data_IF_830251867136
#
_entry.id   IF_830251867136
#
_cell.length_a   1.000
_cell.length_b   1.000
_cell.length_c   1.000
_cell.angle_alpha   90.00
_cell.angle_beta   90.00
_cell.angle_gamma   90.00
#
_symmetry.space_group_name_H-M   'P 1'
#
loop_
_entity.id
_entity.type
_entity.pdbx_description
1 polymer ?
#
# COMPACT_ATOMS: atom_id res chain seq x y z
N UNK A 1 -3.53 -10.26 -3.18
CA UNK A 1 -2.89 -10.89 -2.41
C UNK A 1 -1.60 -10.55 -2.48
N UNK A 2 -0.50 -11.19 -1.16
CA UNK A 2 0.52 -10.06 -1.12
C UNK A 2 1.38 -9.74 -2.30
N UNK A 3 1.94 -10.70 -3.11
CA UNK A 3 2.36 -10.43 -4.57
C UNK A 3 1.35 -9.59 -5.34
N UNK A 4 0.09 -9.29 -5.57
CA UNK A 4 -0.39 -8.54 -6.18
C UNK A 4 -0.72 -7.20 -5.74
N UNK A 5 -0.47 -6.83 -4.18
CA UNK A 5 -0.52 -5.59 -3.62
C UNK A 5 1.27 -5.07 -3.92
N UNK A 6 2.12 -5.86 -3.84
CA UNK A 6 3.41 -5.41 -3.30
C UNK A 6 4.43 -4.62 -4.64
N UNK A 7 4.57 -4.20 -5.28
CA UNK A 7 4.94 -3.97 -7.02
C UNK A 7 6.61 -4.67 -6.61
N UNK A 8 7.20 -4.48 -5.62
CA UNK A 8 8.39 -4.78 -5.04
C UNK A 8 8.53 -6.16 -4.77
N UNK A 9 7.64 -7.12 -4.73
CA UNK A 9 7.90 -8.28 -4.40
C UNK A 9 7.16 -9.32 -5.54
N UNK A 10 6.23 -8.48 -6.05
CA UNK A 10 5.47 -9.28 -7.16
C UNK A 10 6.38 -8.99 -8.48
N UNK A 11 6.25 -7.82 -8.79
CA UNK A 11 7.06 -7.56 -9.78
C UNK A 11 8.39 -7.00 -10.29
N UNK A 12 9.05 -6.91 -9.13
CA UNK A 12 10.42 -6.30 -8.78
C UNK A 12 10.32 -4.93 -8.89
N UNK A 13 9.83 -4.18 -8.76
CA UNK A 13 9.66 -2.63 -9.33
C UNK A 13 10.61 -2.23 -8.00
N UNK A 14 11.46 -1.37 -8.59
CA UNK A 14 12.35 -0.04 -8.05
C UNK A 14 11.69 1.23 -7.75
N UNK A 15 11.63 1.35 -6.96
CA UNK A 15 10.86 2.59 -6.89
C UNK A 15 12.09 3.90 -5.91
N UNK A 16 11.90 5.04 -6.32
CA UNK A 16 12.12 5.96 -5.90
C UNK A 16 12.60 6.42 -4.81
N UNK A 17 11.46 6.07 -3.82
CA UNK A 17 10.79 6.07 -2.61
C UNK A 17 9.78 5.63 -2.00
N UNK A 18 9.87 5.37 -0.75
CA UNK A 18 9.40 4.80 0.32
C UNK A 18 7.77 5.34 -0.05
N UNK A 19 7.67 6.64 -0.15
CA UNK A 19 6.40 7.42 -0.49
C UNK A 19 6.13 6.81 -1.93
N UNK A 20 6.71 6.62 -2.91
CA UNK A 20 6.42 6.38 -4.16
C UNK A 20 6.02 4.88 -3.78
N UNK A 21 6.48 4.03 -3.28
CA UNK A 21 5.99 2.14 -2.94
C UNK A 21 5.04 2.15 -1.90
N UNK A 22 5.02 3.31 -1.27
CA UNK A 22 3.11 2.97 -0.39
C UNK A 22 2.49 3.52 -1.01
N UNK A 23 2.43 4.66 -2.24
CA UNK A 23 1.40 4.95 -3.13
C UNK A 23 1.06 3.88 -3.83
N UNK A 24 2.00 3.43 -4.27
CA UNK A 24 1.78 2.50 -5.59
C UNK A 24 0.85 1.33 -5.04
N UNK A 25 1.12 1.05 -3.55
CA UNK A 25 0.66 -0.39 -2.86
C UNK A 25 -1.06 0.50 -2.41
N UNK A 26 -1.01 1.82 -1.95
CA UNK A 26 -2.66 2.11 -1.91
C UNK A 26 -3.27 1.84 -3.26
N UNK A 27 -2.85 2.77 -4.24
CA UNK A 27 -3.66 2.14 -5.80
C UNK A 27 -4.17 1.22 -6.01
N UNK A 28 -3.30 0.25 -5.79
CA UNK A 28 -3.65 -1.37 -6.14
C UNK A 28 -4.85 -1.87 -5.17
N UNK A 29 -4.86 -1.18 -4.07
CA UNK A 29 -5.78 -1.72 -3.52
C UNK A 29 -7.22 -0.97 -3.22
N UNK A 30 -6.64 0.44 -3.45
CA UNK A 30 -8.06 1.13 -3.85
C UNK A 30 -8.83 0.62 -4.97
N UNK A 31 -8.29 0.18 -5.93
CA UNK A 31 -8.67 0.08 -6.95
C UNK A 31 -9.91 -1.28 -7.08
N UNK A 32 -9.44 -2.07 -5.66
CA UNK A 32 -10.77 -3.20 -5.05
C UNK A 32 -10.22 -4.32 -5.94
N UNK A 33 -8.99 -4.61 -6.38
CA UNK A 33 -8.15 -6.08 -7.17
C UNK A 33 -8.22 -6.96 -5.94
N UNK A 34 -8.18 -6.60 -4.84
CA UNK A 34 -7.81 -7.78 -3.71
C UNK A 34 -9.08 -6.79 -2.30
N UNK A 35 -9.88 -7.47 -1.75
CA UNK A 35 -10.43 -7.04 -0.30
C UNK A 35 -9.80 -6.00 0.60
N UNK A 36 -10.48 -5.02 0.87
CA UNK A 36 -9.90 -4.87 2.40
C UNK A 36 -9.49 -5.47 3.18
N UNK A 37 -8.41 -5.30 3.66
CA UNK A 37 -7.86 -5.75 5.39
C UNK A 37 -8.49 -5.33 6.33
N UNK A 38 -8.05 -5.93 7.68
CA UNK A 38 -8.82 -5.54 8.53
C UNK A 38 -8.29 -3.83 9.10
N UNK A 39 -7.09 -3.51 8.40
CA UNK A 39 -6.97 -1.88 8.95
C UNK A 39 -7.60 -1.02 7.87
N UNK A 40 -7.83 -1.73 7.17
CA UNK A 40 -8.59 -0.87 5.48
C UNK A 40 -7.14 -0.41 4.08
N UNK A 41 -7.55 0.07 3.34
CA UNK A 41 -6.26 0.16 2.27
C UNK A 41 -5.10 1.15 3.39
N UNK A 42 -5.78 1.96 4.20
CA UNK A 42 -4.58 3.63 4.50
C UNK A 42 -4.09 3.05 5.78
N UNK A 43 -4.82 2.33 6.72
CA UNK A 43 -3.95 1.94 8.13
C UNK A 43 -2.72 0.89 7.36
N UNK A 44 -2.28 -0.12 6.52
CA UNK A 44 -1.64 -0.61 6.34
C UNK A 44 -0.26 0.10 5.58
N UNK A 45 -0.61 1.75 4.94
CA UNK A 45 1.10 2.48 5.92
C UNK A 45 1.43 2.92 6.40
N UNK A 46 0.32 3.49 7.70
CA UNK A 46 0.18 3.48 9.36
C UNK A 46 1.28 2.76 9.91
N UNK A 47 0.71 1.42 9.28
CA UNK A 47 1.69 -0.02 10.45
C UNK A 47 2.93 -0.52 9.61
N UNK A 48 3.10 0.13 8.36
CA UNK A 48 4.16 -0.29 8.06
C UNK A 48 5.82 0.59 8.83
N UNK A 49 5.09 2.59 8.94
CA UNK A 49 5.97 2.88 9.71
C UNK A 49 6.14 2.44 11.42
N UNK A 50 4.97 1.69 11.48
CA UNK A 50 5.11 1.47 13.36
C UNK A 50 5.78 0.30 13.49
N UNK A 51 5.99 -0.52 12.52
CA UNK A 51 6.78 -1.94 12.09
C UNK A 51 8.24 -1.32 12.14
N UNK A 52 8.53 -0.10 11.54
CA UNK A 52 9.88 0.44 11.33
C UNK A 52 10.54 0.97 12.53
N UNK A 53 9.44 1.72 13.16
CA UNK A 53 9.88 2.29 14.56
C UNK A 53 9.99 1.28 15.73
N UNK A 54 9.26 0.03 15.28
CA UNK A 54 9.34 -0.61 16.67
C UNK A 54 8.56 0.08 18.05
N UNK A 55 8.45 0.06 18.98
CA UNK A 55 7.94 0.61 20.44
C UNK A 55 8.82 1.69 20.89
N UNK A 56 10.34 1.54 20.80
CA UNK A 56 11.04 2.39 20.95
C UNK A 56 12.78 1.98 19.76
N UNK A 57 13.58 2.74 20.63
CA UNK A 57 14.96 2.82 19.84
C UNK A 57 16.13 1.51 20.23
N UNK A 58 15.25 0.99 21.16
CA UNK A 58 16.12 -0.63 21.89
C UNK A 58 15.84 -1.87 21.06
N UNK A 59 14.80 -1.39 20.66
CA UNK A 59 13.87 -3.10 20.26
C UNK A 59 13.26 -2.33 18.69
N UNK A 60 13.83 -1.36 17.78
CA UNK A 60 13.07 -1.01 16.93
C UNK A 60 14.05 -1.84 15.61
N UNK A 61 15.07 -2.47 15.19
CA UNK A 61 14.92 -3.72 14.65
C UNK A 61 14.41 -4.85 14.81
N UNK A 62 13.91 -5.19 15.87
CA UNK A 62 13.54 -6.33 16.36
C UNK A 62 12.39 -6.67 15.91
N UNK A 63 10.91 -5.63 15.13
CA UNK A 63 10.21 -5.73 14.48
C UNK A 63 10.40 -5.93 13.41
N UNK A 64 11.27 -5.22 12.39
CA UNK A 64 11.46 -4.89 11.34
C UNK A 64 11.88 -7.16 11.16
N UNK A 65 12.92 -6.96 12.11
CA UNK A 65 13.29 -8.46 11.67
C UNK A 65 12.16 -9.57 11.87
N UNK A 66 11.79 -9.07 12.67
CA UNK A 66 10.18 -10.26 12.96
C UNK A 66 9.17 -10.17 11.72
N UNK A 67 8.49 -8.77 11.35
CA UNK A 67 8.11 -8.97 10.22
C UNK A 67 8.51 -9.48 8.54
N UNK A 68 9.60 -9.53 8.73
CA UNK A 68 10.49 -9.69 7.37
C UNK A 68 10.43 -11.52 7.46
N UNK A 69 11.07 -12.11 8.77
CA UNK A 69 10.89 -12.82 8.96
C UNK A 69 10.22 -13.72 8.64
N UNK A 70 8.67 -13.08 9.26
CA UNK A 70 7.44 -14.04 9.05
C UNK A 70 6.48 -13.71 7.55
N UNK A 71 7.15 -12.85 6.80
CA UNK A 71 6.66 -12.83 5.22
C UNK A 71 8.01 -14.23 4.44
N UNK A 72 9.16 -14.27 4.90
CA UNK A 72 10.07 -15.70 4.53
C UNK A 72 9.72 -16.43 4.35
N UNK A 73 8.75 -16.83 5.64
CA UNK A 73 8.31 -18.23 6.09
C UNK A 73 7.02 -18.11 5.77
N UNK A 74 6.03 -17.13 5.27
CA UNK A 74 4.78 -17.49 4.80
C UNK A 74 5.45 -17.68 2.92
N UNK A 75 5.90 -16.85 2.19
CA UNK A 75 6.17 -16.84 1.02
C UNK A 75 6.98 -18.38 0.88
N UNK A 76 7.63 -18.79 1.84
CA UNK A 76 8.30 -20.55 1.80
C UNK A 76 7.22 -21.39 2.28
N UNK A 77 6.03 -20.98 3.00
CA UNK A 77 5.18 -22.23 2.83
C UNK A 77 3.65 -22.04 1.89
N UNK A 78 3.65 -20.57 1.11
CA UNK A 78 3.20 -20.79 -0.14
C UNK A 78 3.35 -21.10 -1.33
N UNK A 79 5.18 -21.02 -1.54
CA UNK A 79 5.74 -21.66 -2.50
C UNK A 79 5.86 -23.63 -2.62
N UNK A 80 5.51 -24.19 -1.22
CA UNK A 80 5.43 -25.48 -1.69
C UNK A 80 3.61 -26.02 -1.67
N UNK A 81 3.06 -24.60 -1.30
CA UNK A 81 1.79 -24.95 -2.07
C UNK A 81 1.34 -24.52 -3.44
N UNK A 82 2.53 -24.31 -3.79
CA UNK A 82 2.06 -23.71 -5.18
C UNK A 82 2.28 -24.55 -6.41
N UNK A 83 0.80 -24.82 -7.20
CA UNK A 83 0.69 -25.71 -8.41
C UNK A 83 1.86 -25.51 -9.39
N UNK A 84 1.68 -24.22 -10.21
CA UNK A 84 2.23 -23.53 -11.12
C UNK A 84 3.87 -23.36 -10.99
N UNK A 85 4.97 -23.72 -11.95
CA UNK A 85 6.03 -23.46 -11.77
C UNK A 85 6.42 -21.79 -11.64
N UNK A 86 5.83 -21.32 -12.75
CA UNK A 86 5.70 -20.03 -12.29
C UNK A 86 5.30 -19.14 -11.27
N UNK A 87 4.27 -19.62 -10.92
CA UNK A 87 4.12 -18.80 -9.41
C UNK A 87 4.70 -19.68 -7.98
N UNK A 88 5.74 -20.42 -8.40
CA UNK A 88 6.37 -21.47 -7.38
C UNK A 88 7.85 -20.31 -7.59
N UNK A 89 8.40 -19.89 -8.97
CA UNK A 89 9.58 -18.33 -9.14
C UNK A 89 9.12 -17.36 -8.71
N UNK A 90 7.64 -16.73 -8.67
CA UNK A 90 7.72 -15.69 -8.06
C UNK A 90 7.55 -15.50 -6.83
N UNK A 91 7.08 -16.66 -5.74
CA UNK A 91 7.46 -16.70 -4.46
C UNK A 91 8.66 -16.72 -3.96
N UNK A 92 9.49 -17.53 -4.93
CA UNK A 92 11.32 -18.04 -4.34
C UNK A 92 11.51 -16.82 -4.45
N UNK A 93 11.40 -15.54 -6.06
CA UNK A 93 11.89 -14.56 -5.90
C UNK A 93 11.32 -13.94 -4.60
N UNK A 94 10.33 -13.63 -4.52
CA UNK A 94 10.26 -12.94 -3.08
C UNK A 94 10.55 -13.01 -2.10
N UNK A 95 10.44 -14.57 -1.68
CA UNK A 95 11.39 -15.12 -0.50
C UNK A 95 12.57 -14.42 -0.47
N UNK A 96 13.27 -14.51 -1.55
CA UNK A 96 15.42 -14.13 -1.12
C UNK A 96 15.12 -13.26 -0.91
N UNK A 97 14.11 -11.57 -1.78
CA UNK A 97 14.04 -10.25 -1.42
C UNK A 97 14.10 -10.23 0.48
N UNK A 98 13.15 -11.29 0.80
CA UNK A 98 12.84 -10.82 2.50
C UNK A 98 14.08 -11.39 3.43
N UNK A 99 14.52 -12.62 2.91
CA UNK A 99 16.05 -12.57 3.31
C UNK A 99 16.95 -11.76 3.37
N UNK A 100 16.90 -11.50 1.89
CA UNK A 100 18.19 -10.21 1.98
C UNK A 100 17.85 -9.25 2.63
N UNK A 101 16.32 -8.61 2.97
CA UNK A 101 16.09 -7.35 4.22
C UNK A 101 16.74 -7.74 4.97
N UNK A 102 16.30 -8.72 5.61
CA UNK A 102 16.50 -9.65 7.24
C UNK A 102 17.98 -9.08 7.24
N UNK A 103 19.10 -9.55 6.04
CA UNK A 103 20.82 -9.61 6.43
C UNK A 103 20.92 -7.80 6.18
N UNK A 104 20.29 -7.20 5.08
CA UNK A 104 20.44 -5.90 5.06
C UNK A 104 19.99 -4.99 6.64
N UNK A 105 19.04 -5.63 7.08
CA UNK A 105 18.39 -4.77 7.88
C UNK A 105 19.53 -5.08 9.40
N UNK A 106 19.86 -6.28 9.60
CA UNK A 106 21.20 -6.04 10.61
C UNK A 106 22.25 -5.21 10.85
N UNK A 107 22.68 -5.15 9.23
CA UNK A 107 23.76 -4.15 9.15
C UNK A 107 23.60 -2.82 8.82
N UNK A 108 21.97 -2.26 8.70
CA UNK A 108 21.69 -0.85 8.04
C UNK A 108 20.54 -0.68 8.95
N UNK A 109 20.81 -0.91 10.33
CA UNK A 109 19.64 -0.38 11.40
C UNK A 109 19.71 1.01 11.81
N UNK A 110 20.60 1.89 11.61
CA UNK A 110 20.48 3.08 11.26
C UNK A 110 19.24 3.92 10.27
N UNK A 111 19.38 2.65 9.31
CA UNK A 111 18.40 3.64 7.98
C UNK A 111 16.96 3.56 8.54
N UNK A 112 16.87 2.61 9.58
CA UNK A 112 15.11 2.32 10.06
C UNK A 112 14.14 3.68 10.68
N UNK A 113 15.30 4.39 11.29
CA UNK A 113 14.57 5.68 11.68
C UNK A 113 13.79 6.64 10.63
N UNK A 114 15.22 6.72 9.44
CA UNK A 114 14.67 8.21 8.25
C UNK A 114 13.56 6.69 7.69
N UNK A 115 13.59 5.57 7.15
CA UNK A 115 12.35 4.90 6.35
C UNK A 115 11.05 5.10 7.52
N UNK A 116 10.97 4.76 8.06
CA UNK A 116 9.83 5.30 9.59
C UNK A 116 9.36 6.21 9.23
N UNK A 117 10.13 7.63 9.29
CA UNK A 117 9.66 8.69 9.47
C UNK A 117 9.32 9.13 7.95
N UNK A 118 9.53 8.83 6.75
CA UNK A 118 9.16 8.98 5.44
C UNK A 118 7.80 8.22 5.32
N UNK A 119 7.91 6.79 5.71
CA UNK A 119 6.61 5.93 5.88
C UNK A 119 5.04 6.99 6.44
N UNK A 120 5.81 7.36 7.49
CA UNK A 120 4.63 8.35 8.62
C UNK A 120 4.23 9.71 7.56
N UNK A 121 4.93 9.92 7.13
CA UNK A 121 4.92 11.42 5.97
C UNK A 121 4.21 11.30 5.30
N UNK A 122 4.70 10.33 4.03
CA UNK A 122 3.89 9.31 2.83
C UNK A 122 2.04 9.17 3.44
N UNK A 123 2.12 8.94 4.81
CA UNK A 123 0.69 8.56 5.09
C UNK A 123 -0.23 9.63 6.04
N UNK A 124 0.82 10.26 6.03
CA UNK A 124 0.27 11.58 6.17
C UNK A 124 -0.74 12.84 5.59
N UNK A 125 0.46 12.88 4.21
CA UNK A 125 0.05 13.70 3.13
C UNK A 125 -1.06 12.98 2.53
N UNK A 126 -1.09 11.70 2.32
CA UNK A 126 -2.40 10.70 2.16
C UNK A 126 -3.81 11.01 2.54
N UNK A 127 -3.61 10.86 3.93
CA UNK A 127 -4.65 11.26 5.12
C UNK A 127 -5.37 12.44 4.60
N UNK A 128 -4.41 13.74 4.59
CA UNK A 128 -4.97 14.81 4.22
C UNK A 128 -6.01 15.20 3.05
N UNK A 129 -4.84 14.99 1.47
CA UNK A 129 -5.29 14.90 0.59
C UNK A 129 -6.68 14.29 0.37
N UNK A 130 -6.85 12.62 0.90
CA UNK A 130 -8.27 11.91 0.88
C UNK A 130 -9.40 12.86 2.01
N UNK A 131 -9.08 13.80 2.76
CA UNK A 131 -9.99 14.67 3.42
C UNK A 131 -10.95 15.41 2.68
N UNK A 132 -9.42 15.93 1.81
CA UNK A 132 -9.51 17.20 0.81
C UNK A 132 -10.52 16.67 -0.52
N UNK A 133 -10.47 15.43 -0.71
CA UNK A 133 -10.94 14.62 -1.68
C UNK A 133 -12.68 14.32 -1.11
N UNK A 134 -12.64 13.82 0.12
CA UNK A 134 -14.13 13.42 0.45
C UNK A 134 -14.99 14.78 0.94
N UNK A 135 -13.99 15.86 0.95
CA UNK A 135 -14.74 17.30 1.19
C UNK A 135 -15.40 17.88 0.07
N UNK A 136 -14.47 17.38 -0.73
CA UNK A 136 -15.16 18.26 -2.31
C UNK A 136 -15.90 17.68 -2.80
N UNK A 137 -15.96 16.17 -2.67
CA UNK A 137 -17.32 15.18 -2.97
C UNK A 137 -18.72 15.55 -1.96
N UNK A 138 -18.35 15.61 -0.98
CA UNK A 138 -19.66 15.87 -0.19
C UNK A 138 -19.91 17.77 -0.35
N UNK A 139 -19.28 18.62 -0.63
CA UNK A 139 -19.76 19.31 -1.26
C UNK A 139 -20.59 19.59 -2.47
N UNK A 140 -20.01 18.81 -3.68
CA UNK A 140 -20.52 18.72 -5.18
C UNK A 140 -22.20 17.76 -4.54
N UNK A 141 -21.63 16.76 -3.66
CA UNK A 141 -23.39 16.01 -3.60
C UNK A 141 -24.15 17.15 -2.77
N UNK A 142 -23.84 17.90 -2.22
CA UNK A 142 -24.79 19.32 -1.65
C UNK A 142 -25.16 19.99 -2.51
N UNK A 143 -24.70 20.20 -3.90
CA UNK A 143 -24.44 21.01 -5.09
C UNK A 143 -26.09 20.32 -5.88
N UNK A 144 -25.40 19.06 -5.53
CA UNK A 144 -25.88 18.17 -6.84
C UNK A 144 -27.47 17.89 -6.07
N UNK A 145 -27.72 17.80 -4.90
CA UNK A 145 -29.11 17.53 -4.06
C UNK A 145 -28.70 15.67 -3.82
N UNK A 146 -27.66 15.02 -4.17
CA UNK A 146 -27.43 13.48 -4.09
C UNK A 146 -26.27 13.17 -4.21
N UNK A 147 -25.95 12.18 -4.37
CA UNK A 147 -24.77 11.57 -4.70
C UNK A 147 -24.18 11.44 -6.13
N UNK A 148 -25.30 11.73 -6.94
CA UNK A 148 -25.03 11.78 -8.77
C UNK A 148 -25.19 13.03 -9.13
N UNK A 149 -24.79 13.93 -10.22
CA UNK A 149 -24.98 14.50 -10.97
C UNK A 149 -26.71 14.69 -11.21
N UNK A 150 -27.02 15.91 -11.31
CA UNK A 150 -28.42 16.14 -12.15
C UNK A 150 -28.27 15.57 -13.48
N UNK A 151 -29.29 15.16 -14.47
CA UNK A 151 -29.45 14.90 -15.52
C UNK A 151 -29.13 15.77 -16.18
N UNK A 152 -28.09 16.31 -17.43
CA UNK A 152 -28.61 17.31 -18.56
C UNK A 152 -29.77 17.18 -18.75
N UNK A 153 -30.09 18.82 -18.58
CA UNK A 153 -31.04 19.69 -19.52
C UNK A 153 -30.86 20.07 -20.81
N UNK A 154 -31.41 19.31 -21.60
CA UNK A 154 -30.86 19.44 -23.01
C UNK A 154 -31.89 21.19 -23.15
N UNK A 155 -31.23 22.08 -23.70
CA UNK A 155 -31.35 23.44 -23.40
C UNK A 155 -31.65 23.77 -24.88
N UNK A 156 -31.98 23.02 -25.75
CA UNK A 156 -32.33 23.15 -27.04
C UNK A 156 -33.91 22.92 -27.65
N UNK A 157 -34.63 23.23 -27.44
CA UNK A 157 -35.95 23.52 -28.28
C UNK A 157 -35.79 24.01 -29.82
N UNK A 158 -35.29 23.30 -30.67
CA UNK A 158 -35.62 23.59 -31.85
C UNK A 158 -37.29 23.76 -32.37
N UNK A 159 -37.38 24.93 -32.66
CA UNK A 159 -38.88 25.29 -33.04
C UNK A 159 -39.36 24.52 -34.20
N UNK A 160 -40.53 24.11 -34.01
CA UNK A 160 -41.31 23.76 -35.67
C UNK A 160 -41.11 24.60 -36.27
N UNK A 161 -40.77 24.32 -37.86
CA UNK A 161 -40.94 25.55 -39.03
C UNK A 161 -42.28 25.36 -39.52
#
# INVERSE_FOLDING_TARGET
>A
TLLGVSGALGAQQVFASAEEALQAAAQVLEAGEHPPGPLGTRGAMREAARILMGEGPADQKGYTLAALGHLAQTLGRARKQAVATEERDRLYRARKKCQFLLAWTNENETALTPLALDCARAHRAHAVAAEEVAALTGELERLWGGPLPPAPRILIEELPG
#
